data_IF_386128820587
#
_entry.id   IF_386128820587
#
_cell.length_a   1.000
_cell.length_b   1.000
_cell.length_c   1.000
_cell.angle_alpha   90.00
_cell.angle_beta   90.00
_cell.angle_gamma   90.00
#
_symmetry.space_group_name_H-M   'P 1'
#
loop_
_entity.id
_entity.type
_entity.pdbx_description
1 polymer ?
#
# COMPACT_ATOMS: atom_id res chain seq x y z
N UNK A 1 4.26 -43.44 -11.44
CA UNK A 1 2.76 -42.58 -10.24
C UNK A 1 3.69 -41.13 -10.30
N UNK A 2 2.42 -40.57 -10.69
CA UNK A 2 3.11 -39.04 -11.28
C UNK A 2 2.32 -38.28 -10.27
N UNK A 3 2.48 -38.08 -8.95
CA UNK A 3 2.04 -36.88 -8.06
C UNK A 3 2.22 -35.75 -8.07
N UNK A 4 1.93 -35.01 -9.32
CA UNK A 4 2.35 -33.22 -9.87
C UNK A 4 1.13 -32.92 -8.68
N UNK A 5 1.79 -32.19 -7.41
CA UNK A 5 1.25 -31.11 -6.92
C UNK A 5 0.93 -30.17 -7.50
N UNK A 6 -0.46 -29.63 -8.08
CA UNK A 6 -0.97 -28.38 -8.94
C UNK A 6 -1.51 -27.39 -8.11
N UNK A 7 -0.81 -26.45 -7.40
CA UNK A 7 -1.39 -25.29 -6.61
C UNK A 7 -2.15 -24.68 -7.43
N UNK A 8 -3.73 -25.10 -6.93
CA UNK A 8 -4.29 -24.13 -7.60
C UNK A 8 -4.63 -22.50 -6.82
N UNK A 9 -3.86 -21.61 -7.13
CA UNK A 9 -3.31 -20.17 -6.57
C UNK A 9 -4.83 -19.15 -6.75
N UNK A 10 -5.88 -19.97 -7.30
CA UNK A 10 -7.28 -19.40 -7.63
C UNK A 10 -8.64 -19.93 -6.68
N UNK A 11 -8.09 -21.01 -6.19
CA UNK A 11 -8.65 -21.65 -4.44
C UNK A 11 -8.41 -20.73 -3.65
N UNK A 12 -7.09 -20.78 -3.30
CA UNK A 12 -6.22 -19.91 -2.39
C UNK A 12 -7.08 -18.26 -2.31
N UNK A 13 -7.11 -17.59 -3.62
CA UNK A 13 -7.73 -16.29 -3.71
C UNK A 13 -8.82 -16.65 -3.37
N UNK A 14 -10.05 -17.40 -4.00
CA UNK A 14 -11.44 -17.27 -3.53
C UNK A 14 -11.81 -17.60 -2.26
N UNK A 15 -10.94 -18.55 -1.36
CA UNK A 15 -11.31 -19.06 0.07
C UNK A 15 -10.63 -17.63 0.75
N UNK A 16 -9.85 -16.74 0.41
CA UNK A 16 -9.50 -15.74 1.05
C UNK A 16 -10.43 -14.48 0.96
N UNK A 17 -11.39 -14.37 -0.51
CA UNK A 17 -12.26 -13.77 -0.75
C UNK A 17 -13.50 -14.13 0.06
N UNK A 18 -13.75 -15.33 0.36
CA UNK A 18 -15.16 -15.93 1.00
C UNK A 18 -14.59 -15.64 2.42
N UNK A 19 -13.35 -15.96 2.85
CA UNK A 19 -13.28 -15.83 4.14
C UNK A 19 -13.60 -13.92 4.59
N UNK A 20 -12.82 -12.75 3.85
CA UNK A 20 -13.26 -11.94 3.47
C UNK A 20 -14.95 -11.34 3.18
N UNK A 21 -15.60 -12.51 3.15
CA UNK A 21 -17.13 -12.24 2.64
C UNK A 21 -17.75 -11.72 3.89
N UNK A 22 -17.51 -10.56 4.71
CA UNK A 22 -17.91 -9.39 4.88
C UNK A 22 -16.95 -7.96 5.75
N UNK A 23 -16.07 -8.44 5.42
CA UNK A 23 -15.14 -7.20 5.29
C UNK A 23 -14.66 -6.97 3.75
N UNK A 24 -15.46 -6.40 2.92
CA UNK A 24 -15.09 -5.11 2.53
C UNK A 24 -14.57 -4.21 3.46
N UNK A 25 -13.30 -3.99 3.75
CA UNK A 25 -13.41 -3.13 4.77
C UNK A 25 -13.51 -1.83 3.95
N UNK A 26 -14.23 -1.46 4.10
CA UNK A 26 -14.76 -0.16 3.87
C UNK A 26 -13.50 1.32 3.75
N UNK A 27 -13.62 1.74 2.69
CA UNK A 27 -12.83 2.63 2.71
C UNK A 27 -12.76 3.41 3.49
N UNK A 28 -11.40 2.93 4.61
CA UNK A 28 -11.85 4.01 5.87
C UNK A 28 -11.64 5.25 5.58
N UNK A 29 -12.89 6.13 4.92
CA UNK A 29 -12.66 7.62 4.39
C UNK A 29 -12.32 8.41 5.74
N UNK A 30 -11.04 8.28 5.96
CA UNK A 30 -10.66 9.21 7.14
C UNK A 30 -10.81 10.36 6.43
N UNK A 31 -11.85 11.07 6.43
CA UNK A 31 -12.05 12.53 5.68
C UNK A 31 -12.11 12.44 4.48
N UNK A 32 -12.22 13.72 3.80
CA UNK A 32 -11.86 13.65 2.29
C UNK A 32 -10.85 13.04 1.21
N UNK A 33 -10.13 12.52 1.96
CA UNK A 33 -9.58 10.75 1.11
C UNK A 33 -10.20 10.24 0.52
N UNK A 34 -9.82 9.39 -0.57
CA UNK A 34 -10.52 8.80 -1.59
C UNK A 34 -9.20 7.85 -1.70
N UNK A 35 -9.59 6.40 -1.25
CA UNK A 35 -8.22 5.46 -1.69
C UNK A 35 -8.46 5.58 -3.20
N UNK A 36 -7.60 5.28 -4.07
CA UNK A 36 -7.12 4.88 -5.19
C UNK A 36 -6.66 3.40 -5.55
N UNK A 37 -5.32 3.26 -4.76
CA UNK A 37 -4.59 2.08 -5.09
C UNK A 37 -3.49 1.57 -3.99
N UNK A 38 -3.17 0.02 -4.10
CA UNK A 38 -2.19 -0.87 -2.94
C UNK A 38 -0.94 -0.47 -4.04
N UNK A 39 0.21 -0.37 -3.69
CA UNK A 39 1.68 -0.24 -4.39
C UNK A 39 1.78 -1.78 -3.66
N UNK A 40 2.07 -2.03 -2.49
CA UNK A 40 2.64 -3.62 -1.79
C UNK A 40 2.40 -3.28 0.16
N UNK A 41 2.93 -4.69 0.51
CA UNK A 41 2.99 -5.19 1.85
C UNK A 41 4.39 -5.11 2.18
N UNK A 42 5.03 -4.41 2.76
CA UNK A 42 6.34 -5.09 3.37
C UNK A 42 6.13 -5.65 5.37
N UNK A 43 6.71 -6.26 5.43
CA UNK A 43 6.25 -7.01 6.92
C UNK A 43 4.39 -6.47 7.93
N UNK A 44 4.27 -5.60 9.16
CA UNK A 44 3.29 -4.72 8.34
C UNK A 44 3.09 -3.45 8.58
N UNK A 45 3.63 -3.29 7.62
CA UNK A 45 3.94 -1.84 6.63
C UNK A 45 3.26 -1.97 5.16
N UNK A 46 2.25 -1.48 5.43
CA UNK A 46 1.25 -0.92 3.52
C UNK A 46 1.74 0.27 3.09
N UNK A 47 1.57 -0.09 1.69
CA UNK A 47 2.09 1.50 1.12
C UNK A 47 0.52 1.28 -0.10
N UNK A 48 0.02 2.65 0.01
CA UNK A 48 -1.02 3.19 -0.97
C UNK A 48 -1.00 4.37 -1.15
N UNK A 49 -1.68 4.39 -2.46
CA UNK A 49 -2.02 5.77 -2.81
C UNK A 49 -3.38 6.32 -2.35
N UNK A 50 -3.72 7.43 -2.27
CA UNK A 50 -4.71 8.07 -1.89
C UNK A 50 -5.10 8.88 -2.47
N UNK A 51 -6.48 9.94 -2.76
CA UNK A 51 -6.45 11.26 -3.50
C UNK A 51 -7.18 12.05 -2.63
N UNK A 52 -6.41 13.28 -1.87
CA UNK A 52 -7.02 13.94 -0.50
C UNK A 52 -7.51 15.21 -1.00
N UNK A 53 -9.04 15.13 -0.84
CA UNK A 53 -9.75 16.87 -1.28
C UNK A 53 -10.52 17.70 -0.41
N UNK A 54 -9.51 17.69 0.89
CA UNK A 54 -9.85 18.19 1.64
C UNK A 54 -9.66 19.95 1.66
N UNK A 55 -8.74 20.29 0.59
CA UNK A 55 -7.84 21.42 0.42
C UNK A 55 -8.68 21.66 -1.03
N UNK A 56 -8.04 23.03 -1.60
CA UNK A 56 -8.63 24.08 -2.19
C UNK A 56 -8.02 23.36 -4.25
N UNK A 57 -7.64 22.27 -4.06
CA UNK A 57 -6.64 21.78 -5.30
C UNK A 57 -6.65 20.08 -4.36
N UNK A 58 -6.80 19.29 -5.66
CA UNK A 58 -6.74 17.32 -4.99
C UNK A 58 -5.48 16.96 -4.83
N UNK A 59 -5.24 16.68 -4.47
CA UNK A 59 -3.53 15.84 -3.81
C UNK A 59 -3.75 14.38 -4.28
N UNK A 60 -2.30 13.87 -4.38
CA UNK A 60 -2.35 12.40 -4.40
C UNK A 60 -1.34 12.47 -3.25
N UNK A 61 -1.27 11.36 -2.54
CA UNK A 61 -0.90 11.32 -1.29
C UNK A 61 -0.53 9.38 -1.51
N UNK A 62 0.93 9.73 -1.13
CA UNK A 62 1.62 8.13 -0.99
C UNK A 62 1.41 7.70 0.66
N UNK A 63 0.68 6.82 1.14
CA UNK A 63 0.60 6.51 2.75
C UNK A 63 1.05 5.57 3.13
N UNK A 64 1.86 5.40 4.12
CA UNK A 64 2.36 4.67 4.62
C UNK A 64 1.85 3.91 6.08
N UNK A 65 0.89 3.27 5.80
CA UNK A 65 0.11 2.49 7.35
C UNK A 65 1.37 1.28 8.07
N UNK A 66 0.88 1.54 9.39
CA UNK A 66 1.63 0.42 10.07
C UNK A 66 1.08 0.69 11.54
N UNK A 67 1.66 -0.48 12.74
CA UNK A 67 1.57 -0.61 13.78
C UNK A 67 1.16 0.23 14.41
N UNK A 68 1.61 1.77 14.55
CA UNK A 68 1.84 3.11 15.11
C UNK A 68 0.59 3.96 14.26
N UNK A 69 0.14 3.42 13.42
CA UNK A 69 -0.65 4.09 12.06
C UNK A 69 -0.47 5.20 11.55
N UNK A 70 -0.39 6.08 10.27
CA UNK A 70 -0.26 6.20 9.12
C UNK A 70 1.49 6.62 9.15
N UNK A 71 2.42 6.64 9.16
CA UNK A 71 3.61 7.39 9.03
C UNK A 71 3.31 8.74 7.55
N UNK A 72 3.85 9.76 7.88
CA UNK A 72 3.94 11.10 7.39
C UNK A 72 3.66 10.58 5.31
N UNK A 73 2.32 11.05 5.62
CA UNK A 73 2.06 10.71 3.30
C UNK A 73 3.03 11.98 2.72
N UNK A 74 3.52 11.30 1.70
CA UNK A 74 3.98 12.04 0.93
C UNK A 74 2.77 12.67 -0.07
N UNK A 75 2.43 13.69 -0.16
CA UNK A 75 1.60 14.73 -1.25
C UNK A 75 2.28 15.00 -2.94
N UNK A 76 1.80 14.58 -3.50
CA UNK A 76 2.01 15.14 -5.04
C UNK A 76 0.85 15.76 -5.38
N UNK A 77 1.70 16.78 -5.49
CA UNK A 77 0.48 18.30 -6.24
C UNK A 77 0.80 18.81 -7.62
N UNK A 78 -0.17 18.70 -8.86
CA UNK A 78 -1.73 18.81 -8.29
C UNK A 78 -2.22 17.03 -8.87
N UNK A 79 -3.30 16.71 -8.17
CA UNK A 79 -3.87 15.62 -8.91
C UNK A 79 -4.07 15.85 -10.61
N UNK A 80 -3.38 15.31 -11.55
CA UNK A 80 -3.12 15.18 -12.52
C UNK A 80 -2.63 14.02 -13.05
N UNK A 81 -2.59 13.51 -14.39
CA UNK A 81 -1.89 12.24 -14.79
C UNK A 81 -0.51 12.38 -14.46
N UNK A 82 0.32 13.51 -14.90
CA UNK A 82 1.55 13.31 -14.25
C UNK A 82 1.51 13.21 -13.18
N UNK A 83 1.26 13.88 -12.00
CA UNK A 83 1.15 13.72 -10.53
C UNK A 83 0.87 12.42 -10.28
N UNK A 84 -0.24 11.42 -11.01
CA UNK A 84 -0.37 10.12 -10.70
C UNK A 84 0.95 9.27 -11.18
N UNK A 85 1.66 9.76 -12.37
CA UNK A 85 3.12 9.28 -12.56
C UNK A 85 3.67 9.05 -11.98
N UNK A 86 4.03 10.37 -11.24
CA UNK A 86 5.30 10.25 -9.85
C UNK A 86 4.72 9.85 -8.68
N UNK A 87 3.15 9.54 -8.47
CA UNK A 87 2.94 8.97 -7.41
C UNK A 87 3.48 7.71 -7.35
N UNK A 88 3.31 7.22 -8.52
CA UNK A 88 3.55 5.47 -8.46
C UNK A 88 4.86 5.27 -8.72
N UNK A 89 5.62 6.05 -8.89
CA UNK A 89 7.41 6.09 -8.79
C UNK A 89 7.06 6.27 -7.47
N UNK A 90 7.16 7.31 -6.22
CA UNK A 90 7.41 7.39 -5.31
C UNK A 90 6.53 5.92 -4.38
N UNK A 91 5.16 5.62 -4.78
CA UNK A 91 5.15 4.24 -4.08
C UNK A 91 5.80 3.18 -4.20
N UNK A 92 6.15 3.13 -5.72
CA UNK A 92 7.10 1.44 -5.68
C UNK A 92 8.44 2.17 -5.12
N UNK A 93 8.80 3.40 -5.02
CA UNK A 93 10.88 3.37 -4.33
C UNK A 93 10.20 3.16 -2.91
N UNK A 94 8.95 4.10 -2.26
CA UNK A 94 9.18 3.56 -0.73
C UNK A 94 8.93 1.82 -0.81
N UNK A 95 7.80 0.86 -1.42
CA UNK A 95 8.11 -0.33 -1.04
C UNK A 95 9.35 -0.82 -1.41
N UNK A 96 10.24 -0.52 -2.46
CA UNK A 96 11.50 -1.13 -2.76
C UNK A 96 12.36 -0.66 -1.51
N UNK A 97 12.04 0.28 -0.77
CA UNK A 97 12.90 1.01 0.16
C UNK A 97 12.83 -0.04 1.73
N UNK A 98 11.21 -0.11 1.62
CA UNK A 98 10.51 -1.01 3.33
C UNK A 98 11.93 -2.46 2.89
N UNK A 99 11.45 -3.37 1.85
CA UNK A 99 12.22 -4.04 1.57
C UNK A 99 13.31 -4.43 1.70
N UNK A 100 13.97 -3.60 1.63
CA UNK A 100 15.62 -3.22 1.81
C UNK A 100 16.25 -2.62 2.93
N UNK A 101 15.18 -2.16 4.17
CA UNK A 101 15.29 -1.97 5.24
C UNK A 101 14.98 -3.55 6.07
N UNK A 102 14.13 -3.66 5.99
CA UNK A 102 13.28 -4.72 6.43
C UNK A 102 14.80 -6.52 6.38
N UNK A 103 15.18 -6.32 5.31
CA UNK A 103 16.26 -7.21 4.72
C UNK A 103 17.77 -6.89 5.41
N UNK A 104 18.02 -5.92 6.06
CA UNK A 104 19.16 -5.38 6.73
C UNK A 104 18.60 -5.08 8.35
N UNK A 105 17.95 -6.01 9.12
CA UNK A 105 17.66 -5.85 10.75
C UNK A 105 18.97 -5.23 11.67
N UNK A 106 19.92 -5.38 11.30
CA UNK A 106 21.31 -5.63 12.42
C UNK A 106 22.44 -4.30 11.87
N UNK A 107 22.19 -3.35 10.92
CA UNK A 107 22.87 -2.57 10.11
C UNK A 107 22.74 -1.07 10.58
N UNK A 108 21.76 -0.95 11.35
CA UNK A 108 21.45 0.14 11.56
C UNK A 108 21.12 0.21 13.31
N UNK A 109 22.25 -0.11 14.44
CA UNK A 109 22.54 0.40 15.57
C UNK A 109 23.91 1.62 15.32
N UNK A 110 23.39 3.20 15.12
CA UNK A 110 24.07 4.48 15.39
C UNK A 110 24.53 3.88 17.20
N UNK A 111 25.46 3.85 17.33
CA UNK A 111 26.11 4.01 18.89
C UNK A 111 26.79 5.58 19.04
#
# INVERSE_FOLDING_TARGET
MDTVIRPDFQRAAKVRAKARGNETRAPRAIGTAQYVKTYGEVGLHAVSLVRDRSGSRDVYQVVIDGPGGQVGPVGVEPATADGMFDADRIGLAVVRTLELVAGRPEDFDVA
#
